data_IF_329660920312
#
_entry.id   IF_329660920312
#
_cell.length_a   1.000
_cell.length_b   1.000
_cell.length_c   1.000
_cell.angle_alpha   90.00
_cell.angle_beta   90.00
_cell.angle_gamma   90.00
#
_symmetry.space_group_name_H-M   'P 1'
#
loop_
_entity.id
_entity.type
_entity.pdbx_description
1 polymer ?
#
# COMPACT_ATOMS: atom_id res chain seq x y z
N UNK A 1 0.64 23.14 -11.38
CA UNK A 1 1.76 22.27 -11.37
C UNK A 1 1.81 20.82 -11.01
N UNK A 2 1.38 20.88 -10.23
CA UNK A 2 1.22 19.63 -9.45
C UNK A 2 0.14 18.28 -9.78
N UNK A 3 -0.76 19.09 -10.72
CA UNK A 3 -1.37 17.70 -11.46
C UNK A 3 -1.01 17.31 -12.75
N UNK A 4 0.21 17.17 -13.33
CA UNK A 4 0.52 16.24 -14.34
C UNK A 4 1.17 15.29 -13.56
N UNK A 5 1.56 15.19 -12.32
CA UNK A 5 2.42 14.32 -11.88
C UNK A 5 1.48 12.94 -11.65
N UNK A 6 0.02 13.48 -11.44
CA UNK A 6 -1.35 12.84 -11.01
C UNK A 6 -1.47 11.84 -12.08
N UNK A 7 -0.69 12.15 -13.56
CA UNK A 7 -1.18 11.64 -14.68
C UNK A 7 -0.07 10.86 -14.94
N UNK A 8 1.31 10.70 -14.40
CA UNK A 8 2.77 9.68 -14.78
C UNK A 8 2.54 8.28 -13.99
N UNK A 9 2.42 7.71 -15.23
CA UNK A 9 2.12 6.08 -14.58
C UNK A 9 3.58 5.42 -14.12
N UNK A 10 4.67 6.59 -14.38
CA UNK A 10 5.84 6.01 -13.66
C UNK A 10 6.08 6.38 -12.88
N UNK A 11 5.28 7.89 -12.27
CA UNK A 11 5.34 8.28 -10.65
C UNK A 11 4.54 6.76 -9.98
N UNK A 12 3.33 6.54 -10.20
CA UNK A 12 2.41 5.81 -9.69
C UNK A 12 3.43 4.10 -9.65
N UNK A 13 4.08 3.95 -10.34
CA UNK A 13 5.27 2.87 -10.34
C UNK A 13 6.35 3.09 -9.19
N UNK A 14 6.72 4.16 -9.42
CA UNK A 14 7.37 4.45 -8.24
C UNK A 14 7.30 4.57 -6.69
N UNK A 15 6.04 4.81 -6.46
CA UNK A 15 4.89 4.54 -5.25
C UNK A 15 5.18 3.41 -4.73
N UNK A 16 4.86 2.22 -5.51
CA UNK A 16 4.31 0.88 -5.92
C UNK A 16 5.47 0.29 -5.34
N UNK A 17 6.75 0.69 -5.86
CA UNK A 17 7.98 -0.14 -5.45
C UNK A 17 8.27 0.48 -4.03
N UNK A 18 7.89 1.58 -3.48
CA UNK A 18 8.43 1.99 -1.90
C UNK A 18 7.48 1.09 -1.35
N UNK A 19 5.88 1.00 -1.68
CA UNK A 19 5.21 0.18 -0.66
C UNK A 19 6.04 -1.16 -0.78
N UNK A 20 6.30 -1.76 -1.57
CA UNK A 20 6.87 -3.49 -1.89
C UNK A 20 7.64 -3.39 -1.04
N UNK A 21 8.75 -2.62 -1.44
CA UNK A 21 10.13 -2.22 -0.02
C UNK A 21 9.64 -2.40 1.34
N UNK A 22 8.48 -1.54 1.67
CA UNK A 22 7.89 -1.49 3.14
C UNK A 22 7.22 -2.58 3.46
N UNK A 23 6.75 -3.07 2.25
CA UNK A 23 5.73 -4.30 2.34
C UNK A 23 6.97 -5.52 3.31
N UNK A 24 8.24 -5.50 2.23
CA UNK A 24 8.92 -6.65 2.05
C UNK A 24 9.70 -6.54 4.10
N UNK A 25 10.29 -5.37 4.64
CA UNK A 25 10.75 -5.30 5.37
C UNK A 25 9.87 -5.27 6.52
N UNK A 26 8.34 -4.92 6.56
CA UNK A 26 7.45 -5.77 8.09
C UNK A 26 7.37 -7.33 7.41
N UNK A 27 6.99 -8.00 6.38
CA UNK A 27 7.05 -8.95 6.39
C UNK A 27 8.50 -9.59 7.09
N UNK A 28 10.10 -9.04 6.89
CA UNK A 28 11.15 -9.74 7.44
C UNK A 28 11.20 -9.22 8.97
N UNK A 29 10.47 -8.10 9.51
CA UNK A 29 10.69 -8.14 10.87
C UNK A 29 9.41 -9.08 12.01
N UNK A 30 8.49 -10.08 10.81
CA UNK A 30 7.64 -10.63 12.03
C UNK A 30 6.37 -10.03 12.33
N UNK A 31 5.55 -10.73 13.24
CA UNK A 31 4.56 -10.44 14.01
C UNK A 31 5.24 -9.59 15.49
N UNK A 32 4.40 -8.13 15.47
CA UNK A 32 5.25 -7.36 16.61
C UNK A 32 4.93 -8.04 17.95
N UNK A 33 3.73 -8.84 18.02
CA UNK A 33 3.45 -9.34 19.44
C UNK A 33 4.12 -10.72 19.69
N UNK A 34 4.09 -11.63 18.53
CA UNK A 34 4.57 -13.43 18.70
C UNK A 34 5.84 -13.41 17.77
N UNK A 35 6.02 -12.46 17.25
CA UNK A 35 7.48 -12.61 16.33
C UNK A 35 7.35 -14.02 15.13
N UNK A 36 6.35 -14.55 15.34
CA UNK A 36 5.56 -15.63 14.12
C UNK A 36 5.54 -14.94 12.52
N UNK A 37 5.77 -15.82 12.15
CA UNK A 37 5.82 -15.85 10.68
C UNK A 37 4.72 -14.93 10.11
N UNK A 38 4.44 -14.00 8.75
CA UNK A 38 4.01 -12.76 8.28
C UNK A 38 3.30 -14.05 6.78
N UNK A 39 2.22 -14.25 7.01
CA UNK A 39 1.43 -14.40 5.72
C UNK A 39 0.58 -13.59 4.81
N UNK A 40 0.83 -13.31 3.86
CA UNK A 40 0.15 -12.82 2.97
C UNK A 40 -1.39 -12.58 2.93
N UNK A 41 -2.15 -11.27 3.33
CA UNK A 41 -3.35 -10.80 3.37
C UNK A 41 -3.65 -9.48 3.52
N UNK A 42 -3.70 -9.24 2.09
CA UNK A 42 -3.90 -8.07 1.53
C UNK A 42 -4.76 -7.84 1.55
N UNK A 43 -5.66 -6.16 1.90
CA UNK A 43 -6.88 -5.51 1.79
C UNK A 43 -7.29 -5.26 0.49
N UNK A 44 -8.90 -5.47 -0.08
CA UNK A 44 -9.08 -4.67 -1.34
C UNK A 44 -8.93 -3.39 -1.46
N UNK A 45 -8.96 -2.98 -1.93
CA UNK A 45 -8.68 -1.59 -2.29
C UNK A 45 -9.60 -0.99 -3.77
N UNK A 46 -10.48 -0.01 -3.83
CA UNK A 46 -11.15 0.66 -4.67
C UNK A 46 -10.50 1.94 -5.08
N UNK A 47 -9.11 2.28 -5.33
CA UNK A 47 -8.39 3.73 -5.92
C UNK A 47 -9.22 4.61 -6.41
N UNK A 48 -9.48 5.73 -5.63
CA UNK A 48 -9.64 6.88 -6.87
C UNK A 48 -9.15 8.33 -6.96
N UNK A 49 -8.98 8.82 -7.97
CA UNK A 49 -8.38 10.07 -7.88
C UNK A 49 -7.66 9.73 -8.61
N UNK A 50 -6.65 8.74 -9.41
CA UNK A 50 -5.89 9.15 -10.19
C UNK A 50 -5.79 9.40 -11.52
N UNK A 51 -5.45 10.26 -12.59
CA UNK A 51 -5.59 10.71 -14.03
C UNK A 51 -5.08 9.69 -14.79
N UNK A 52 -4.53 8.97 -14.23
CA UNK A 52 -4.06 7.70 -15.30
C UNK A 52 -4.44 6.10 -15.13
N UNK A 53 -4.39 5.25 -16.32
CA UNK A 53 -4.78 3.36 -15.92
C UNK A 53 -3.49 3.37 -14.88
N UNK A 54 -4.01 2.61 -13.63
CA UNK A 54 -3.55 2.05 -12.41
C UNK A 54 -3.29 0.17 -12.75
N UNK A 55 -2.28 -0.03 -12.79
CA UNK A 55 -2.44 -1.42 -12.68
C UNK A 55 -3.45 -2.19 -11.55
N UNK A 56 -3.15 -3.48 -11.86
CA UNK A 56 -4.13 -4.49 -10.23
C UNK A 56 -3.78 -4.10 -9.06
N UNK A 57 -2.48 -4.12 -8.67
CA UNK A 57 -1.56 -3.93 -7.80
C UNK A 57 -1.94 -2.64 -6.76
N UNK A 58 -2.74 -1.76 -7.33
CA UNK A 58 -3.61 -0.44 -7.22
C UNK A 58 -4.83 -0.88 -6.19
N UNK A 59 -5.82 -2.24 -6.58
CA UNK A 59 -7.15 -2.83 -6.38
C UNK A 59 -6.66 -3.58 -5.33
N UNK A 60 -4.82 -3.40 -4.48
CA UNK A 60 -4.62 -4.00 -2.95
C UNK A 60 -3.73 -3.18 -2.57
N UNK A 61 -4.43 -3.28 -0.89
CA UNK A 61 -2.64 -3.02 0.00
C UNK A 61 -2.31 -4.17 0.70
N UNK A 62 -0.83 -4.21 0.85
CA UNK A 62 -0.27 -4.73 0.99
C UNK A 62 -0.78 -4.83 2.71
N UNK A 63 -0.70 -5.62 3.11
CA UNK A 63 -1.36 -6.23 4.61
C UNK A 63 -0.74 -8.50 4.83
N UNK A 64 -0.76 -8.32 6.12
CA UNK A 64 -0.08 -9.46 6.68
C UNK A 64 -1.03 -10.35 8.32
N UNK A 65 -1.05 -11.44 8.06
CA UNK A 65 -1.38 -12.23 9.16
C UNK A 65 -0.25 -12.90 9.88
N UNK A 66 -0.63 -12.88 11.02
CA UNK A 66 0.34 -13.75 11.33
C UNK A 66 -0.35 -15.26 11.69
N UNK A 67 0.58 -16.41 11.28
CA UNK A 67 0.42 -17.96 11.31
C UNK A 67 -0.22 -18.10 12.82
N UNK A 68 0.49 -17.35 13.55
CA UNK A 68 0.61 -18.11 15.39
C UNK A 68 -1.01 -17.03 15.52
N UNK A 69 -1.07 -16.00 15.83
CA UNK A 69 -2.26 -15.26 16.88
C UNK A 69 -2.76 -14.66 15.86
N UNK A 70 -2.93 -14.56 14.73
CA UNK A 70 -3.23 -13.94 13.82
C UNK A 70 -3.68 -12.34 13.65
N UNK A 71 -3.00 -11.97 14.48
CA UNK A 71 -2.79 -10.23 14.59
C UNK A 71 -2.26 -10.48 13.07
N UNK A 72 -3.21 -8.68 12.66
CA UNK A 72 -2.67 -8.44 11.42
C UNK A 72 -1.52 -7.22 11.17
N UNK A 73 -0.39 -7.42 10.50
CA UNK A 73 0.65 -6.25 10.73
C UNK A 73 0.34 -6.14 8.61
N UNK A 74 -0.31 -4.39 9.08
CA UNK A 74 -0.33 -3.98 7.60
C UNK A 74 0.60 -3.00 7.65
N UNK A 75 1.75 -2.43 6.90
CA UNK A 75 2.73 -1.63 6.50
C UNK A 75 2.01 -0.56 6.47
N UNK A 76 2.85 0.87 6.89
CA UNK A 76 2.73 2.14 6.06
C UNK A 76 2.63 2.12 4.69
N UNK A 77 1.92 3.05 3.97
CA UNK A 77 1.35 3.07 2.33
C UNK A 77 1.77 4.19 2.55
N UNK A 78 2.07 5.09 1.16
CA UNK A 78 2.44 6.02 0.42
C UNK A 78 1.82 6.18 -0.85
N UNK A 79 0.89 4.90 -1.21
CA UNK A 79 -0.05 4.85 -2.03
C UNK A 79 -1.53 5.01 -1.05
N UNK A 80 -1.62 4.41 -0.31
CA UNK A 80 -2.95 4.63 0.53
C UNK A 80 -3.14 5.43 1.66
N UNK A 81 -3.82 6.66 1.77
CA UNK A 81 -4.03 7.29 3.45
C UNK A 81 -5.38 6.55 4.21
N UNK A 82 -4.52 5.20 4.82
CA UNK A 82 -5.25 4.79 5.82
C UNK A 82 -6.59 3.67 5.15
N UNK A 83 -7.49 4.15 5.68
CA UNK A 83 -8.87 3.75 4.99
C UNK A 83 -9.67 4.36 3.64
N UNK A 84 -8.90 5.39 3.84
CA UNK A 84 -10.03 6.01 2.98
C UNK A 84 -9.66 5.85 1.39
N UNK A 85 -11.19 6.46 0.83
CA UNK A 85 -10.95 5.53 -0.67
C UNK A 85 -9.79 6.55 -1.89
N UNK A 86 -10.03 7.79 -1.63
CA UNK A 86 -8.74 8.46 -2.47
C UNK A 86 -7.35 8.00 -2.09
N UNK A 87 -6.47 7.96 -3.01
CA UNK A 87 -4.90 7.85 -2.96
C UNK A 87 -4.56 8.75 -2.16
N UNK A 88 -3.30 8.49 -1.40
CA UNK A 88 -2.76 9.68 -0.14
C UNK A 88 -2.49 10.99 -1.26
N UNK A 89 -1.51 10.36 -2.54
CA UNK A 89 -0.88 11.35 -2.80
C UNK A 89 -2.06 12.54 -3.88
N UNK A 90 -2.82 11.75 -4.04
CA UNK A 90 -3.92 12.47 -4.90
C UNK A 90 -4.67 13.67 -3.42
N UNK A 91 -4.98 13.16 -2.52
CA UNK A 91 -5.28 14.02 -1.45
C UNK A 91 -4.44 15.15 -0.98
N UNK A 92 -2.72 14.45 -0.82
CA UNK A 92 -1.48 15.44 -0.50
C UNK A 92 -1.35 16.34 -1.65
N UNK A 93 -1.66 16.61 -2.79
CA UNK A 93 -1.30 17.25 -4.16
C UNK A 93 -2.67 18.19 -4.28
N UNK A 94 -4.05 18.05 -4.04
CA UNK A 94 -5.77 18.40 -4.19
C UNK A 94 -4.94 20.18 -4.12
#
# INVERSE_FOLDING_TARGET
MCQIILQSAEFFALLLLIDIDLAAVAKSQGCHDCQGTLHQAHYPRKPRGAKCALGDEYLRRFSFCCAVCRHRTTPVSVRFLGRRVYLGVVVALA
#
